data_IF_183333396239
#
_entry.id   IF_183333396239
#
_cell.length_a   1.000
_cell.length_b   1.000
_cell.length_c   1.000
_cell.angle_alpha   90.00
_cell.angle_beta   90.00
_cell.angle_gamma   90.00
#
_symmetry.space_group_name_H-M   'P 1'
#
loop_
_entity.id
_entity.type
_entity.pdbx_description
1 polymer ?
#
# COMPACT_ATOMS: atom_id res chain seq x y z
N UNK A 1 -2.11 12.14 10.74
CA UNK A 1 -3.16 11.52 10.66
C UNK A 1 -4.08 12.30 9.60
N UNK A 2 -4.48 10.86 8.91
CA UNK A 2 -5.40 11.47 7.72
C UNK A 2 -6.67 11.02 7.43
N UNK A 3 -7.37 11.16 7.01
CA UNK A 3 -8.79 10.75 6.92
C UNK A 3 -9.14 11.33 5.26
N UNK A 4 -9.69 10.15 4.60
CA UNK A 4 -9.76 10.07 3.13
C UNK A 4 -10.69 9.62 2.90
N UNK A 5 -12.24 10.63 2.58
CA UNK A 5 -13.49 10.34 1.89
C UNK A 5 -13.53 9.90 0.11
N UNK A 6 -13.63 8.95 -0.23
CA UNK A 6 -13.79 9.02 -1.39
C UNK A 6 -15.94 8.73 -1.91
N UNK A 7 -15.67 9.41 -2.09
CA UNK A 7 -16.76 9.48 -3.28
C UNK A 7 -17.19 8.80 -4.33
N UNK A 8 -17.70 8.00 -4.80
CA UNK A 8 -17.60 7.18 -5.65
C UNK A 8 -18.69 7.96 -7.51
N UNK A 9 -18.00 8.40 -7.84
CA UNK A 9 -18.14 9.11 -9.15
C UNK A 9 -18.92 8.08 -10.19
N UNK A 10 -18.16 6.97 -10.41
CA UNK A 10 -18.54 5.73 -11.30
C UNK A 10 -19.53 4.92 -10.51
N UNK A 11 -20.36 5.00 -10.87
CA UNK A 11 -21.72 3.73 -10.76
C UNK A 11 -22.14 2.94 -11.64
N UNK A 12 -21.82 3.03 -12.52
CA UNK A 12 -21.99 1.80 -13.76
C UNK A 12 -20.54 1.85 -14.65
N UNK A 13 -20.39 0.99 -14.99
CA UNK A 13 -19.50 0.40 -16.19
C UNK A 13 -19.94 0.43 -17.56
N UNK A 14 -19.46 1.26 -18.06
CA UNK A 14 -20.14 1.06 -19.53
C UNK A 14 -19.29 0.73 -20.22
N UNK A 15 -19.58 -0.21 -20.92
CA UNK A 15 -18.56 -0.69 -21.96
C UNK A 15 -18.97 -0.20 -23.34
N UNK A 16 -18.09 0.59 -23.90
CA UNK A 16 -18.28 0.51 -25.37
C UNK A 16 -17.59 -0.40 -26.42
N UNK A 17 -18.53 -0.86 -27.46
CA UNK A 17 -18.22 -1.85 -28.39
C UNK A 17 -17.33 -1.45 -29.77
N UNK A 18 -16.87 -2.15 -30.34
CA UNK A 18 -16.08 -1.30 -31.14
C UNK A 18 -16.95 -0.88 -32.59
N UNK A 19 -18.38 -1.02 -32.58
CA UNK A 19 -19.37 -0.87 -33.41
C UNK A 19 -19.80 0.22 -32.63
N UNK A 20 -19.53 0.35 -31.91
CA UNK A 20 -19.62 2.18 -31.19
C UNK A 20 -21.45 2.07 -30.12
N UNK A 21 -21.92 0.92 -29.95
CA UNK A 21 -22.47 0.75 -29.47
C UNK A 21 -21.93 0.78 -27.89
N UNK A 22 -22.60 1.22 -26.86
CA UNK A 22 -22.71 1.60 -25.21
C UNK A 22 -23.40 0.25 -24.51
N UNK A 23 -22.82 -0.33 -23.98
CA UNK A 23 -23.41 -1.34 -22.94
C UNK A 23 -23.37 -0.82 -21.28
N UNK A 24 -24.39 -0.84 -21.25
CA UNK A 24 -24.44 0.37 -19.43
C UNK A 24 -24.42 -1.43 -18.59
N UNK A 25 -22.91 -0.97 -17.39
CA UNK A 25 -22.89 -2.54 -16.90
C UNK A 25 -23.45 -1.57 -15.34
N UNK A 26 -24.69 -1.59 -14.91
CA UNK A 26 -25.34 -0.56 -13.45
C UNK A 26 -24.54 -1.61 -12.84
N UNK A 27 -22.97 -0.94 -11.78
CA UNK A 27 -22.21 -2.02 -10.81
C UNK A 27 -23.30 -1.45 -9.17
N UNK A 28 -23.86 -0.11 -9.04
CA UNK A 28 -24.32 0.07 -8.26
C UNK A 28 -23.57 0.50 -6.73
N UNK A 29 -21.88 0.74 -7.38
CA UNK A 29 -21.28 1.39 -6.03
C UNK A 29 -21.54 2.35 -5.09
N UNK A 30 -21.47 1.80 -3.90
CA UNK A 30 -21.67 2.47 -2.72
C UNK A 30 -20.53 3.70 -2.52
N UNK A 31 -21.00 5.40 -2.26
CA UNK A 31 -20.20 5.64 -1.46
C UNK A 31 -19.40 5.32 -0.03
N UNK A 32 -17.77 5.66 0.03
CA UNK A 32 -17.38 4.73 1.08
C UNK A 32 -16.17 5.73 1.94
N UNK A 33 -15.84 5.62 2.74
CA UNK A 33 -14.44 6.04 3.59
C UNK A 33 -13.52 4.83 3.71
N UNK A 34 -12.19 5.86 4.08
CA UNK A 34 -10.94 5.22 4.49
C UNK A 34 -10.22 6.13 5.35
N UNK A 35 -9.99 5.53 6.69
CA UNK A 35 -9.40 6.25 7.92
C UNK A 35 -8.23 5.77 7.79
N UNK A 36 -6.86 7.05 7.91
CA UNK A 36 -5.34 5.87 7.95
C UNK A 36 -4.75 6.68 8.99
N UNK A 37 -4.17 6.24 9.54
CA UNK A 37 -3.05 6.30 10.92
C UNK A 37 -2.10 5.97 10.33
N UNK A 38 -0.73 6.75 10.71
CA UNK A 38 0.58 6.36 10.51
C UNK A 38 1.84 6.95 11.14
N UNK A 39 2.68 6.82 12.01
CA UNK A 39 3.65 7.62 12.66
C UNK A 39 5.32 6.86 12.18
N UNK A 40 6.01 8.08 12.29
CA UNK A 40 7.50 7.25 12.29
C UNK A 40 7.81 8.42 13.28
N UNK A 41 8.94 7.24 14.16
CA UNK A 41 9.70 7.48 14.51
C UNK A 41 11.31 7.43 14.39
N UNK A 42 11.86 8.85 13.65
CA UNK A 42 13.68 9.11 13.69
C UNK A 42 14.59 8.67 14.60
N UNK A 43 15.81 8.14 14.65
CA UNK A 43 16.86 7.95 15.20
C UNK A 43 17.78 9.38 14.09
N UNK A 44 18.23 10.27 14.59
CA UNK A 44 19.30 11.18 13.88
C UNK A 44 20.58 10.59 14.21
N UNK A 45 20.99 10.12 15.20
CA UNK A 45 22.14 9.99 16.05
C UNK A 45 22.43 9.32 16.64
N UNK A 46 22.51 8.00 16.87
CA UNK A 46 22.84 6.65 17.65
C UNK A 46 24.55 6.75 17.76
N UNK A 47 24.63 6.99 18.89
CA UNK A 47 25.89 6.72 19.61
C UNK A 47 26.50 5.58 18.98
N UNK A 48 26.43 4.41 18.89
CA UNK A 48 26.99 2.83 18.13
C UNK A 48 26.67 3.14 16.56
N UNK A 49 26.03 4.23 15.87
CA UNK A 49 26.50 4.11 14.19
C UNK A 49 26.21 5.56 13.95
N UNK A 50 27.49 6.24 14.29
CA UNK A 50 27.97 7.30 13.65
C UNK A 50 27.00 7.74 12.48
N UNK A 51 26.76 8.61 11.22
CA UNK A 51 26.23 8.86 10.42
C UNK A 51 25.23 8.00 9.62
N UNK A 52 24.65 7.79 10.57
CA UNK A 52 23.63 6.84 10.11
C UNK A 52 21.95 7.07 10.52
N UNK A 53 21.26 7.40 10.22
CA UNK A 53 19.82 7.48 10.33
C UNK A 53 18.82 6.33 10.80
N UNK A 54 18.07 6.01 11.43
CA UNK A 54 17.40 5.01 11.59
C UNK A 54 15.49 5.32 11.77
N UNK A 55 14.77 5.24 10.40
CA UNK A 55 13.35 5.23 10.97
C UNK A 55 12.83 3.76 11.32
N UNK A 56 12.04 3.92 12.51
CA UNK A 56 10.49 2.99 12.59
C UNK A 56 9.69 3.60 12.16
N UNK A 57 8.56 2.85 11.18
CA UNK A 57 7.18 3.60 10.78
C UNK A 57 6.24 2.50 11.00
N UNK A 58 5.11 2.86 11.75
CA UNK A 58 4.12 2.06 11.64
C UNK A 58 2.80 2.51 11.13
N UNK A 59 1.45 1.69 10.38
CA UNK A 59 0.09 2.80 9.78
C UNK A 59 -0.81 1.67 10.34
N UNK A 60 -1.57 2.59 10.31
CA UNK A 60 -3.42 1.46 9.82
C UNK A 60 -4.12 2.11 9.51
N UNK A 61 -4.74 1.13 8.09
CA UNK A 61 -5.65 1.64 7.38
C UNK A 61 -7.05 0.84 7.70
N UNK A 62 -8.16 1.31 7.50
CA UNK A 62 -9.27 0.81 7.54
C UNK A 62 -10.20 1.61 6.12
N UNK A 63 -10.62 0.86 5.52
CA UNK A 63 -11.33 1.33 4.55
C UNK A 63 -12.79 0.27 3.97
N UNK A 64 -13.75 1.05 4.33
CA UNK A 64 -14.86 0.38 3.67
C UNK A 64 -14.92 -0.41 2.43
N UNK A 65 -16.05 -1.62 2.62
CA UNK A 65 -16.06 -1.79 0.97
C UNK A 65 -17.47 -0.93 0.25
N UNK A 66 -17.35 -0.98 -1.18
CA UNK A 66 -18.00 -0.14 -2.06
C UNK A 66 -18.66 -1.02 -2.78
N UNK A 67 -18.61 -2.33 -2.86
CA UNK A 67 -19.14 -3.79 -3.57
C UNK A 67 -20.39 -3.76 -3.48
N UNK A 68 -21.94 -3.99 -4.12
CA UNK A 68 -22.32 -4.40 -3.33
C UNK A 68 -22.81 -5.93 -3.81
N UNK A 69 -23.28 -7.06 -2.66
CA UNK A 69 -23.50 -8.50 -3.76
C UNK A 69 -23.88 -8.43 -4.60
N UNK A 70 -24.70 -8.14 -5.07
CA UNK A 70 -25.20 -8.10 -6.38
C UNK A 70 -24.45 -8.06 -7.27
N UNK A 71 -23.60 -6.78 -7.01
CA UNK A 71 -22.30 -6.72 -8.02
C UNK A 71 -21.37 -7.57 -7.71
N UNK A 72 -21.17 -7.97 -7.09
CA UNK A 72 -19.69 -9.19 -6.59
C UNK A 72 -18.90 -9.71 -6.96
N UNK A 73 -17.54 -9.66 -7.62
CA UNK A 73 -16.93 -10.74 -8.37
C UNK A 73 -15.59 -11.16 -7.37
N UNK A 74 -15.54 -11.93 -7.13
CA UNK A 74 -14.72 -12.67 -6.58
C UNK A 74 -12.74 -12.54 -7.40
N UNK A 75 -12.69 -12.18 -8.27
CA UNK A 75 -11.58 -11.71 -8.80
C UNK A 75 -11.19 -10.58 -8.67
N UNK A 76 -12.40 -9.89 -7.79
CA UNK A 76 -11.64 -8.59 -7.17
C UNK A 76 -12.33 -8.29 -5.55
N UNK A 77 -11.25 -8.75 -4.93
CA UNK A 77 -11.81 -8.56 -3.25
C UNK A 77 -12.22 -7.79 -2.57
N UNK A 78 -13.26 -7.65 -2.41
CA UNK A 78 -13.90 -6.78 -2.06
C UNK A 78 -14.85 -6.86 -0.61
N UNK A 79 -14.04 -6.50 0.18
CA UNK A 79 -15.11 -6.37 1.18
C UNK A 79 -14.31 -5.76 2.91
N UNK A 80 -14.77 -4.52 3.73
CA UNK A 80 -14.22 -4.00 4.26
C UNK A 80 -12.44 -4.40 5.06
N UNK A 81 -11.95 -3.41 4.77
CA UNK A 81 -10.36 -4.03 5.18
C UNK A 81 -9.69 -3.29 5.98
N UNK A 82 -8.43 -4.41 6.58
CA UNK A 82 -8.22 -3.49 7.73
C UNK A 82 -6.33 -3.62 7.12
N UNK A 83 -5.71 -2.79 7.01
CA UNK A 83 -4.55 -3.05 6.75
C UNK A 83 -3.53 -2.35 8.14
N UNK A 84 -2.83 -3.28 8.43
CA UNK A 84 -1.56 -3.14 9.56
C UNK A 84 -0.17 -3.03 8.91
N UNK A 85 0.63 -2.07 9.02
CA UNK A 85 1.78 -2.39 8.18
C UNK A 85 2.52 -1.48 9.18
N UNK A 86 4.07 -2.02 9.11
CA UNK A 86 5.42 -1.87 9.40
C UNK A 86 6.40 -1.81 8.60
N UNK A 87 7.36 -0.75 8.87
CA UNK A 87 8.87 -0.55 8.26
C UNK A 87 9.89 0.11 8.90
N UNK A 88 10.82 -0.53 8.42
CA UNK A 88 12.29 -0.02 9.09
C UNK A 88 13.07 0.81 7.96
N UNK A 89 13.55 1.74 8.26
CA UNK A 89 14.11 2.79 6.96
C UNK A 89 15.62 3.13 7.74
N UNK A 90 16.48 2.41 7.01
CA UNK A 90 18.44 2.95 7.20
C UNK A 90 18.69 3.98 6.12
N UNK A 91 19.22 4.93 6.72
CA UNK A 91 20.13 5.92 5.81
C UNK A 91 21.69 6.23 6.17
N UNK A 92 22.67 5.42 5.49
CA UNK A 92 24.05 6.13 5.40
C UNK A 92 24.07 7.16 5.15
N UNK A 93 24.96 8.32 5.87
CA UNK A 93 25.43 9.64 5.45
C UNK A 93 27.06 9.52 4.66
N UNK A 94 27.16 10.53 3.93
CA UNK A 94 28.83 10.34 3.33
C UNK A 94 29.85 9.62 3.98
N UNK A 95 30.03 9.99 5.67
CA UNK A 95 30.85 9.72 5.93
C UNK A 95 30.94 8.20 7.19
N UNK A 96 29.71 7.63 6.53
CA UNK A 96 29.21 6.13 7.01
C UNK A 96 29.57 5.31 6.34
N UNK A 97 30.20 4.29 7.39
CA UNK A 97 30.34 2.82 6.47
C UNK A 97 29.25 1.78 6.75
N UNK A 98 28.87 1.57 5.39
CA UNK A 98 27.85 0.34 4.79
C UNK A 98 28.48 -1.28 5.22
N UNK A 99 27.86 -1.49 6.58
CA UNK A 99 28.74 -2.92 6.73
C UNK A 99 30.22 -3.70 7.10
N UNK A 100 31.08 -1.97 7.20
CA UNK A 100 32.25 -1.97 7.65
C UNK A 100 33.11 -2.44 5.86
N UNK A 101 32.15 -2.28 5.18
CA UNK A 101 33.01 -2.78 3.50
C UNK A 101 33.42 -1.63 2.82
N UNK A 102 32.16 -0.96 2.92
CA UNK A 102 32.42 0.45 2.07
C UNK A 102 31.60 2.23 2.21
N UNK A 103 32.01 2.82 2.29
CA UNK A 103 31.92 4.29 2.51
C UNK A 103 30.92 4.83 2.08
N UNK A 104 29.84 5.20 2.34
CA UNK A 104 28.51 5.16 1.70
C UNK A 104 28.22 6.53 0.78
N UNK A 105 29.65 7.22 0.95
CA UNK A 105 29.53 8.72 -0.17
C UNK A 105 30.72 8.03 -1.29
N UNK A 106 31.11 6.76 -1.43
CA UNK A 106 32.33 6.00 -2.49
C UNK A 106 31.94 5.24 -3.43
N UNK A 107 30.20 5.04 -3.23
CA UNK A 107 29.33 4.13 -3.69
C UNK A 107 29.08 5.35 -5.11
N UNK A 108 29.61 5.38 -5.61
CA UNK A 108 29.38 5.81 -7.51
C UNK A 108 30.15 5.95 -8.88
N UNK A 109 29.92 6.09 -10.14
CA UNK A 109 30.79 5.88 -10.91
C UNK A 109 31.14 7.08 -11.38
N UNK A 110 32.51 7.95 -11.64
CA UNK A 110 32.79 9.39 -12.39
C UNK A 110 32.40 10.61 -11.01
N UNK A 111 31.63 11.07 -11.62
CA UNK A 111 30.73 12.33 -10.69
C UNK A 111 29.44 12.31 -10.01
N UNK A 112 28.83 11.40 -10.69
CA UNK A 112 27.79 10.68 -9.69
C UNK A 112 27.77 9.90 -8.19
N UNK A 113 28.43 10.71 -7.44
CA UNK A 113 28.93 9.97 -6.43
C UNK A 113 27.56 10.48 -5.01
N UNK A 114 26.70 9.26 -4.60
CA UNK A 114 25.49 10.16 -3.62
C UNK A 114 26.04 10.34 -2.52
N UNK A 115 25.34 11.59 -1.90
CA UNK A 115 25.68 12.06 -0.44
C UNK A 115 25.27 11.05 0.43
N UNK A 116 23.73 10.50 0.62
CA UNK A 116 24.05 9.13 1.39
C UNK A 116 23.11 8.10 0.19
N UNK A 117 22.77 6.75 1.16
CA UNK A 117 22.38 5.70 0.88
C UNK A 117 21.28 5.24 1.86
N UNK A 118 19.97 5.24 1.17
CA UNK A 118 19.35 4.50 2.42
C UNK A 118 18.45 2.70 1.81
N UNK A 119 18.37 2.68 3.00
CA UNK A 119 17.26 1.04 2.70
C UNK A 119 16.16 1.30 3.19
N UNK A 120 15.21 0.71 2.62
CA UNK A 120 13.74 0.80 3.24
C UNK A 120 13.02 -0.40 3.05
N UNK A 121 12.70 -0.95 4.37
CA UNK A 121 11.81 -2.14 3.76
C UNK A 121 10.44 -2.21 5.03
N UNK A 122 9.36 -2.64 4.02
CA UNK A 122 8.54 -2.62 4.99
C UNK A 122 7.31 -4.23 4.49
N UNK A 123 6.55 -4.34 5.49
CA UNK A 123 5.67 -5.38 5.33
C UNK A 123 4.24 -4.85 5.95
N UNK A 124 3.28 -5.40 5.27
CA UNK A 124 2.04 -4.95 5.49
C UNK A 124 1.34 -6.07 5.15
N UNK A 125 0.05 -6.57 6.31
CA UNK A 125 -0.97 -7.33 6.14
C UNK A 125 -2.32 -6.50 5.95
N UNK A 126 -2.75 -7.26 4.83
CA UNK A 126 -4.29 -6.69 4.78
C UNK A 126 -5.24 -7.59 5.42
N UNK A 127 -6.43 -7.46 6.10
CA UNK A 127 -6.97 -8.36 6.21
C UNK A 127 -8.55 -7.75 5.94
N UNK A 128 -8.94 -8.78 5.45
CA UNK A 128 -10.34 -8.63 4.86
C UNK A 128 -11.19 -9.10 5.80
N UNK A 129 -12.33 -8.49 6.06
CA UNK A 129 -13.59 -9.11 7.11
C UNK A 129 -14.49 -10.36 5.93
N UNK A 130 -14.60 -11.37 6.62
CA UNK A 130 -15.31 -12.06 6.37
C UNK A 130 -16.65 -11.50 5.45
N UNK A 131 -17.01 -12.16 4.07
CA UNK A 131 -17.65 -11.76 3.60
C UNK A 131 -18.76 -13.08 3.05
N UNK A 132 -19.99 -12.69 3.34
CA UNK A 132 -21.09 -13.70 2.92
C UNK A 132 -21.97 -12.78 1.71
N UNK A 133 -21.92 -13.57 0.80
CA UNK A 133 -22.51 -12.51 -0.49
C UNK A 133 -23.80 -13.55 -1.10
N UNK A 134 -24.91 -13.23 -0.67
CA UNK A 134 -26.03 -13.57 -1.51
C UNK A 134 -27.05 -12.71 -2.13
N UNK A 135 -27.68 -13.41 -3.40
CA UNK A 135 -28.47 -12.64 -4.14
C UNK A 135 -27.39 -11.95 -5.75
N UNK A 136 -26.05 -12.33 -5.80
CA UNK A 136 -25.62 -12.18 -6.92
C UNK A 136 -26.09 -12.35 -8.27
N UNK A 137 -26.14 -11.23 -9.19
CA UNK A 137 -26.68 -11.52 -10.21
C UNK A 137 -25.96 -12.74 -10.95
N UNK A 138 -24.70 -13.53 -10.76
CA UNK A 138 -24.62 -14.86 -10.83
C UNK A 138 -24.67 -15.73 -9.73
N UNK A 139 -25.64 -16.50 -10.08
CA UNK A 139 -26.00 -17.21 -8.00
C UNK A 139 -24.94 -18.16 -7.95
N UNK A 140 -24.21 -18.79 -9.07
CA UNK A 140 -22.76 -19.26 -8.92
C UNK A 140 -21.29 -18.72 -7.79
N UNK A 141 -21.96 -17.51 -7.68
CA UNK A 141 -21.06 -16.50 -7.12
C UNK A 141 -21.50 -16.18 -5.34
N UNK A 142 -22.69 -16.69 -5.55
CA UNK A 142 -22.94 -16.83 -3.58
C UNK A 142 -22.11 -17.94 -3.11
N UNK A 143 -21.77 -17.49 -1.93
CA UNK A 143 -21.14 -17.85 -0.79
C UNK A 143 -20.12 -16.97 -0.20
N UNK A 144 -19.10 -17.54 0.88
CA UNK A 144 -18.47 -17.17 1.99
C UNK A 144 -17.17 -17.08 0.95
N UNK A 145 -16.72 -15.95 1.11
CA UNK A 145 -15.01 -15.27 0.91
C UNK A 145 -14.42 -14.87 2.26
N UNK A 146 -13.11 -15.28 2.57
CA UNK A 146 -12.37 -15.10 3.18
C UNK A 146 -10.87 -14.80 2.58
N UNK A 147 -10.68 -13.45 2.61
CA UNK A 147 -9.10 -13.00 1.96
C UNK A 147 -8.58 -12.25 2.94
N UNK A 148 -6.83 -12.85 3.21
CA UNK A 148 -5.79 -12.45 3.80
C UNK A 148 -4.67 -12.06 2.51
N UNK A 149 -4.44 -10.66 2.41
CA UNK A 149 -3.16 -10.25 1.56
C UNK A 149 -1.97 -9.69 2.46
N UNK A 150 -0.40 -10.47 1.71
CA UNK A 150 0.59 -10.19 2.71
C UNK A 150 1.12 -9.29 1.69
N UNK A 151 2.09 -7.76 2.00
CA UNK A 151 2.60 -7.20 0.95
C UNK A 151 3.89 -6.95 1.68
N UNK A 152 5.17 -7.63 1.68
CA UNK A 152 6.19 -6.95 1.41
C UNK A 152 7.21 -5.88 0.58
N UNK A 153 8.10 -4.98 0.83
CA UNK A 153 9.05 -3.97 -0.05
C UNK A 153 10.56 -3.76 0.54
N UNK A 154 10.92 -4.04 -0.40
CA UNK A 154 12.59 -3.12 -0.38
C UNK A 154 12.94 -2.30 -1.01
N UNK A 155 13.70 -1.23 -0.81
CA UNK A 155 13.61 0.38 -1.37
C UNK A 155 15.23 0.44 -1.41
N UNK A 156 16.13 0.50 -2.58
CA UNK A 156 17.35 1.44 -2.47
C UNK A 156 16.69 2.99 -3.06
N UNK A 157 17.52 3.74 -2.06
CA UNK A 157 17.39 5.14 -2.18
C UNK A 157 18.57 5.78 -1.89
N UNK A 158 19.31 6.77 -3.20
CA UNK A 158 20.74 7.21 -2.98
C UNK A 158 19.93 8.73 -3.56
N UNK A 159 20.91 9.63 -2.77
CA UNK A 159 20.71 10.97 -2.67
C UNK A 159 21.80 12.03 -3.27
N UNK A 160 21.64 12.47 -4.12
CA UNK A 160 23.05 13.18 -4.63
C UNK A 160 23.20 14.75 -4.22
#
# INVERSE_FOLDING_TARGET
>A
MSATWAGNPIKNLDVTLGNGMTIAQPQNWRSTYAVMLGTEYKWLALESLQNWEVALRGGYTNQQNQIPDVTYDPGIPSSDLHVVGGGLGLLCKEQGSFLGLMRCGDIGLGSLKPKAIGLDISFQAGLYEDRTVQGNRNSTVDGIYRTTLYLGSATIRMVY
#
